data_IF_392424896989
#
_entry.id   IF_392424896989
#
_cell.length_a   1.000
_cell.length_b   1.000
_cell.length_c   1.000
_cell.angle_alpha   90.00
_cell.angle_beta   90.00
_cell.angle_gamma   90.00
#
_symmetry.space_group_name_H-M   'P 1'
#
loop_
_entity.id
_entity.type
_entity.pdbx_description
1 polymer ?
#
# COMPACT_ATOMS: atom_id res chain seq x y z
N UNK A 1 -34.89 29.91 -70.94
CA UNK A 1 -33.86 30.41 -69.59
C UNK A 1 -33.75 29.47 -68.58
N UNK A 2 -32.48 28.73 -68.02
CA UNK A 2 -32.91 28.33 -66.89
C UNK A 2 -31.26 28.18 -66.90
N UNK A 3 -30.82 28.73 -65.96
CA UNK A 3 -29.55 28.69 -64.98
C UNK A 3 -29.29 27.47 -64.02
N UNK A 4 -27.72 27.81 -63.80
CA UNK A 4 -27.05 26.21 -63.37
C UNK A 4 -27.08 25.38 -62.13
N UNK A 5 -26.74 23.95 -62.08
CA UNK A 5 -26.84 23.60 -60.95
C UNK A 5 -26.02 23.69 -60.00
N UNK A 6 -25.99 23.77 -58.73
CA UNK A 6 -24.85 24.13 -57.56
C UNK A 6 -24.50 22.45 -57.07
N UNK A 7 -23.57 21.87 -57.12
CA UNK A 7 -22.58 20.84 -56.50
C UNK A 7 -22.90 21.65 -54.72
N UNK A 8 -23.31 20.23 -54.26
CA UNK A 8 -23.25 20.19 -53.28
C UNK A 8 -22.03 19.86 -52.25
N UNK A 9 -21.27 20.46 -51.78
CA UNK A 9 -19.85 20.28 -51.18
C UNK A 9 -20.25 20.09 -49.55
N UNK A 10 -20.47 18.64 -49.27
CA UNK A 10 -20.05 18.37 -47.75
C UNK A 10 -19.33 18.18 -46.74
N UNK A 11 -18.54 19.55 -46.09
CA UNK A 11 -17.27 19.18 -45.36
C UNK A 11 -18.01 18.63 -44.15
N UNK A 12 -17.24 17.62 -43.64
CA UNK A 12 -17.38 17.04 -42.70
C UNK A 12 -16.75 18.14 -41.41
N UNK A 13 -18.21 18.06 -40.44
CA UNK A 13 -17.54 18.58 -39.10
C UNK A 13 -17.09 17.56 -38.15
N UNK A 14 -15.43 17.78 -38.29
CA UNK A 14 -15.00 16.90 -37.17
C UNK A 14 -14.79 17.43 -35.39
N UNK A 15 -15.51 17.18 -35.11
CA UNK A 15 -16.37 17.17 -33.32
C UNK A 15 -14.71 16.58 -32.33
N UNK A 16 -14.33 16.95 -32.28
CA UNK A 16 -12.97 16.90 -31.40
C UNK A 16 -13.68 17.53 -30.18
N UNK A 17 -14.53 15.94 -29.71
CA UNK A 17 -14.79 16.31 -28.03
C UNK A 17 -13.40 15.62 -26.87
N UNK A 18 -13.07 17.13 -26.44
CA UNK A 18 -12.04 17.08 -25.61
C UNK A 18 -12.30 16.61 -24.25
N UNK A 19 -12.35 14.90 -24.02
CA UNK A 19 -12.86 14.80 -22.60
C UNK A 19 -12.52 15.34 -21.43
N UNK A 20 -12.65 16.36 -21.20
CA UNK A 20 -12.49 16.79 -19.68
C UNK A 20 -12.58 15.73 -18.76
N UNK A 21 -11.19 15.00 -18.17
CA UNK A 21 -11.36 14.45 -17.02
C UNK A 21 -10.88 15.07 -16.21
N UNK A 22 -12.74 15.02 -15.18
CA UNK A 22 -12.19 16.18 -14.08
C UNK A 22 -11.23 15.64 -13.36
N UNK A 23 -11.09 16.64 -12.53
CA UNK A 23 -10.00 16.31 -11.68
C UNK A 23 -10.85 16.10 -10.53
N UNK A 24 -10.63 14.69 -9.66
CA UNK A 24 -11.44 14.49 -8.79
C UNK A 24 -10.91 14.86 -7.94
N UNK A 25 -11.19 15.90 -7.38
CA UNK A 25 -10.63 16.42 -5.72
C UNK A 25 -11.00 15.73 -4.63
N UNK A 26 -10.15 14.89 -4.55
CA UNK A 26 -10.11 13.78 -3.06
C UNK A 26 -11.12 13.99 -2.06
N UNK A 27 -11.64 15.24 -1.60
CA UNK A 27 -12.53 15.97 -0.56
C UNK A 27 -13.00 17.13 -0.59
N UNK A 28 -14.24 17.52 -0.57
CA UNK A 28 -14.44 18.78 -0.50
C UNK A 28 -13.68 19.78 0.73
N UNK A 29 -13.12 20.66 0.84
CA UNK A 29 -12.14 21.36 1.33
C UNK A 29 -11.04 20.59 2.21
N UNK A 30 -10.25 20.04 1.41
CA UNK A 30 -8.98 19.46 1.67
C UNK A 30 -8.36 20.72 1.12
N UNK A 31 -7.71 20.39 3.10
CA UNK A 31 -6.82 20.98 3.29
C UNK A 31 -5.62 21.42 2.35
N UNK A 32 -4.76 19.95 2.23
CA UNK A 32 -3.69 19.65 1.26
C UNK A 32 -3.27 20.25 0.31
N UNK A 33 -4.27 21.30 -0.28
CA UNK A 33 -3.77 21.94 -1.30
C UNK A 33 -3.39 23.62 -0.65
N UNK A 34 -3.31 23.61 0.76
CA UNK A 34 -2.78 24.92 0.98
C UNK A 34 -1.76 24.90 1.77
N UNK A 35 -1.51 23.53 1.83
CA UNK A 35 0.15 23.70 2.74
C UNK A 35 0.80 22.63 1.71
N UNK A 36 1.21 23.18 0.50
CA UNK A 36 1.77 22.76 -0.90
C UNK A 36 3.41 22.56 -0.15
N UNK A 37 4.03 22.15 0.80
CA UNK A 37 5.51 22.25 1.17
C UNK A 37 6.01 21.18 0.36
N UNK A 38 6.76 21.68 -0.48
CA UNK A 38 7.48 20.48 -1.44
C UNK A 38 8.42 19.07 -0.86
N UNK A 39 8.57 18.20 -1.25
CA UNK A 39 9.24 16.95 -0.28
C UNK A 39 10.58 17.44 0.11
N UNK A 40 11.16 17.51 1.17
CA UNK A 40 12.43 17.15 1.71
C UNK A 40 13.15 16.63 0.90
N UNK A 41 14.42 17.10 0.57
CA UNK A 41 15.19 16.45 -0.07
C UNK A 41 16.71 16.80 0.78
N UNK A 42 16.82 15.51 1.56
CA UNK A 42 18.00 15.32 2.57
C UNK A 42 18.40 14.04 2.59
N UNK A 43 19.78 13.83 3.05
CA UNK A 43 19.79 12.29 3.82
C UNK A 43 19.06 12.15 5.19
N UNK A 44 18.90 11.07 5.52
CA UNK A 44 18.31 10.16 6.31
C UNK A 44 18.51 11.07 7.60
N UNK A 45 17.48 11.45 8.60
CA UNK A 45 17.59 11.94 9.73
C UNK A 45 17.69 11.31 10.98
N UNK A 46 18.24 10.87 12.14
CA UNK A 46 17.95 9.69 13.33
C UNK A 46 18.05 11.17 14.87
N UNK A 47 17.29 11.25 15.16
CA UNK A 47 16.87 12.34 17.09
C UNK A 47 18.69 12.06 17.55
N UNK A 48 19.03 10.45 17.38
CA UNK A 48 20.01 9.87 18.53
C UNK A 48 21.38 10.30 17.71
N UNK A 49 21.85 10.39 16.48
CA UNK A 49 22.74 11.03 15.83
C UNK A 49 23.34 12.50 16.34
N UNK A 50 22.02 13.24 16.48
CA UNK A 50 22.14 14.49 17.28
C UNK A 50 22.00 14.89 18.82
N UNK A 51 22.56 14.01 19.44
CA UNK A 51 22.58 14.08 21.01
C UNK A 51 23.64 14.64 21.16
N UNK A 52 23.69 16.51 22.12
CA UNK A 52 24.26 17.17 22.36
C UNK A 52 25.21 18.37 21.29
N UNK A 53 25.10 19.40 21.68
CA UNK A 53 24.92 21.38 20.94
C UNK A 53 23.85 21.11 20.39
N UNK A 54 22.70 21.93 20.30
CA UNK A 54 21.54 22.60 19.28
C UNK A 54 21.75 21.65 18.31
N UNK A 55 21.04 20.42 18.31
CA UNK A 55 20.37 19.38 17.40
C UNK A 55 18.87 19.75 17.09
N UNK A 56 19.08 21.18 16.13
CA UNK A 56 17.49 21.67 15.75
C UNK A 56 17.42 20.72 14.78
N UNK A 57 16.34 19.93 15.12
CA UNK A 57 15.82 19.38 13.79
C UNK A 57 15.13 20.25 12.58
N UNK A 58 15.48 19.57 11.57
CA UNK A 58 15.43 20.34 10.27
C UNK A 58 13.33 20.76 10.26
N UNK A 59 12.86 19.70 10.97
CA UNK A 59 11.44 19.77 10.94
C UNK A 59 11.00 20.61 12.49
N UNK A 60 10.19 21.19 12.16
CA UNK A 60 9.25 22.20 12.90
C UNK A 60 8.53 21.45 13.88
N UNK A 61 7.95 20.87 15.01
CA UNK A 61 7.34 20.29 15.96
C UNK A 61 6.25 21.42 16.64
N UNK A 62 5.00 20.38 16.42
CA UNK A 62 4.01 20.82 17.32
C UNK A 62 2.99 19.70 17.94
N UNK A 63 3.23 19.37 19.51
CA UNK A 63 2.51 18.31 20.03
C UNK A 63 3.10 16.63 20.02
N UNK A 64 4.30 16.42 18.94
CA UNK A 64 4.80 15.60 17.99
C UNK A 64 6.43 15.89 17.83
N UNK A 65 6.88 14.64 18.41
CA UNK A 65 8.55 15.11 17.79
C UNK A 65 8.69 14.46 16.99
N UNK A 66 9.51 14.33 15.91
CA UNK A 66 9.88 13.33 15.06
C UNK A 66 11.43 12.63 15.33
N UNK A 67 11.58 11.45 15.45
CA UNK A 67 12.41 10.89 16.13
C UNK A 67 13.11 10.07 14.97
N UNK A 68 13.08 9.81 13.42
CA UNK A 68 13.84 9.72 12.52
C UNK A 68 12.86 9.57 11.28
N UNK A 69 13.26 10.62 9.80
CA UNK A 69 12.95 9.89 8.71
C UNK A 69 14.11 9.56 7.55
N UNK A 70 13.10 9.00 6.92
CA UNK A 70 13.63 8.40 5.20
C UNK A 70 13.25 8.71 4.61
N UNK A 71 14.10 9.29 3.39
CA UNK A 71 13.84 9.04 2.02
C UNK A 71 13.28 8.37 1.16
N UNK A 72 12.30 8.10 0.75
CA UNK A 72 11.83 6.55 0.04
C UNK A 72 12.81 6.01 -0.68
N UNK A 73 13.78 6.94 -1.44
CA UNK A 73 15.44 6.64 -2.37
C UNK A 73 16.11 5.63 -1.21
N UNK A 74 15.99 5.81 -0.07
CA UNK A 74 16.77 5.38 0.56
C UNK A 74 16.94 3.79 0.92
N UNK A 75 15.94 3.44 0.65
CA UNK A 75 15.84 1.85 0.70
C UNK A 75 15.70 1.35 -0.46
N UNK A 76 15.54 1.92 -2.02
CA UNK A 76 15.95 1.71 -3.12
C UNK A 76 15.68 2.76 -3.70
N UNK A 77 16.69 3.50 -4.96
CA UNK A 77 16.79 4.49 -5.85
C UNK A 77 15.74 4.69 -6.62
N UNK A 78 14.84 3.36 -7.38
CA UNK A 78 14.14 3.38 -8.02
C UNK A 78 12.72 3.83 -7.30
N UNK A 79 12.33 4.25 -5.42
CA UNK A 79 11.29 4.92 -5.46
C UNK A 79 11.13 5.43 -5.28
N UNK A 80 9.99 6.21 -5.74
CA UNK A 80 9.31 8.25 -5.74
C UNK A 80 8.42 8.28 -4.60
N UNK A 81 7.70 7.20 -4.26
CA UNK A 81 6.55 7.33 -3.07
C UNK A 81 6.59 6.46 -2.20
N UNK A 82 5.95 6.72 -1.55
CA UNK A 82 5.37 5.40 -0.44
C UNK A 82 3.78 5.57 -0.19
N UNK A 83 3.14 4.74 0.23
CA UNK A 83 1.54 4.54 0.28
C UNK A 83 0.69 3.84 1.79
N UNK A 84 1.76 3.18 2.44
CA UNK A 84 1.20 2.33 3.19
C UNK A 84 2.65 2.00 4.41
N UNK A 85 1.89 2.00 6.09
CA UNK A 85 3.00 1.59 7.03
C UNK A 85 2.48 0.18 7.69
N UNK A 86 2.68 -0.87 8.37
CA UNK A 86 1.95 -1.67 9.15
C UNK A 86 2.88 -1.81 10.44
N UNK A 87 2.55 -2.12 11.22
CA UNK A 87 3.86 -2.35 12.35
C UNK A 87 3.64 -3.80 12.80
N UNK A 88 4.73 -4.30 13.28
CA UNK A 88 4.67 -6.10 13.54
C UNK A 88 5.54 -5.61 15.03
N UNK A 89 5.39 -6.24 15.78
CA UNK A 89 6.11 -6.91 17.12
C UNK A 89 6.37 -7.95 17.18
N UNK A 90 7.82 -8.38 16.70
CA UNK A 90 8.59 -9.60 17.22
C UNK A 90 8.37 -10.25 18.63
N UNK A 91 8.72 -11.74 18.38
CA UNK A 91 8.51 -12.32 20.00
C UNK A 91 9.02 -12.01 20.91
N UNK A 92 10.47 -11.04 20.38
CA UNK A 92 11.48 -10.50 21.24
C UNK A 92 10.91 -9.04 21.98
N UNK A 93 9.52 -8.92 21.77
CA UNK A 93 9.47 -7.34 21.99
C UNK A 93 10.17 -6.16 21.18
N UNK A 94 10.73 -6.45 20.03
CA UNK A 94 11.52 -5.65 19.17
C UNK A 94 10.43 -5.02 18.31
N UNK A 95 10.27 -3.71 17.77
CA UNK A 95 9.22 -3.10 17.06
C UNK A 95 9.60 -2.43 15.62
N UNK A 96 9.15 -3.08 14.70
CA UNK A 96 9.18 -2.72 13.11
C UNK A 96 8.20 -1.72 12.82
N UNK A 97 8.24 -0.91 11.30
CA UNK A 97 7.53 -0.49 10.49
C UNK A 97 7.43 -1.74 9.16
N UNK A 98 6.76 -1.94 8.47
CA UNK A 98 6.95 -2.39 7.37
C UNK A 98 6.50 -1.22 6.36
N UNK A 99 7.01 -0.76 4.81
CA UNK A 99 6.69 -0.06 4.60
C UNK A 99 6.17 -0.37 2.95
N UNK A 100 5.49 0.52 2.32
CA UNK A 100 4.51 0.18 1.05
C UNK A 100 5.66 1.70 0.79
N UNK A 101 5.95 0.69 -0.13
CA UNK A 101 7.36 1.73 -1.67
C UNK A 101 6.58 1.49 -3.02
N UNK A 102 7.06 2.28 -3.70
CA UNK A 102 6.55 2.67 -5.02
C UNK A 102 7.13 1.29 -5.76
N UNK A 103 7.90 1.02 -4.81
CA UNK A 103 8.68 -0.15 -5.83
C UNK A 103 9.60 -0.99 -5.27
N UNK A 104 8.21 -1.72 -4.08
CA UNK A 104 8.78 -2.56 -2.94
C UNK A 104 8.01 -2.31 -1.80
N UNK A 105 8.49 -3.40 -0.42
CA UNK A 105 8.18 -3.41 0.97
C UNK A 105 9.70 -2.81 1.55
N UNK A 106 9.73 -2.21 2.78
CA UNK A 106 10.61 -1.83 3.09
C UNK A 106 10.94 -2.26 4.41
N UNK A 107 11.21 -2.84 5.20
CA UNK A 107 11.27 -3.31 6.58
C UNK A 107 12.22 -2.60 7.58
N UNK A 108 11.95 -1.56 8.77
CA UNK A 108 12.45 -0.58 9.41
C UNK A 108 12.78 -1.10 11.13
N UNK A 109 13.20 -1.24 11.23
CA UNK A 109 13.37 -1.23 12.99
C UNK A 109 13.67 0.14 13.48
N UNK A 110 12.30 -0.09 14.40
CA UNK A 110 12.03 1.15 15.30
C UNK A 110 11.54 1.19 16.78
N UNK A 111 12.26 -0.28 17.39
CA UNK A 111 12.56 -0.63 19.13
C UNK A 111 12.62 1.02 19.36
N UNK A 112 13.91 1.28 19.09
CA UNK A 112 14.80 2.66 19.63
C UNK A 112 14.23 3.63 18.77
N UNK A 113 13.31 4.57 18.41
CA UNK A 113 12.83 5.59 17.22
C UNK A 113 13.52 6.38 17.00
N UNK A 114 14.65 6.79 18.18
CA UNK A 114 15.79 8.04 17.86
C UNK A 114 17.12 7.36 17.15
N UNK A 115 17.50 6.09 16.62
CA UNK A 115 18.01 4.87 16.27
C UNK A 115 16.99 4.35 15.52
N UNK A 116 16.11 4.50 14.51
CA UNK A 116 15.47 3.26 13.87
C UNK A 116 16.43 2.94 12.58
N UNK A 117 16.18 1.92 11.96
CA UNK A 117 17.08 1.23 10.96
C UNK A 117 16.51 0.51 9.96
N UNK A 118 16.65 0.70 8.40
CA UNK A 118 16.51 0.08 7.62
C UNK A 118 16.79 -1.58 7.62
N UNK A 119 16.38 -2.89 7.44
CA UNK A 119 16.55 -3.86 7.98
C UNK A 119 16.49 -4.72 6.58
N UNK A 120 15.99 -4.13 5.58
CA UNK A 120 15.20 -4.92 4.34
C UNK A 120 14.89 -3.82 3.79
N UNK A 121 15.01 -4.57 1.93
CA UNK A 121 13.80 -3.96 1.34
C UNK A 121 13.71 -5.22 0.56
N UNK A 122 12.83 -5.10 0.14
CA UNK A 122 12.36 -6.60 -0.89
C UNK A 122 11.70 -5.79 -1.88
N UNK A 123 11.93 -5.56 -3.31
CA UNK A 123 11.71 -5.56 -4.66
C UNK A 123 9.76 -5.98 -4.84
N UNK A 124 9.36 -5.00 -5.37
CA UNK A 124 7.81 -5.82 -5.71
C UNK A 124 7.42 -5.16 -7.37
N UNK A 125 6.01 -5.39 -7.93
CA UNK A 125 5.45 -4.29 -8.72
C UNK A 125 5.83 -3.07 -8.46
N UNK A 126 5.88 -2.37 -9.72
CA UNK A 126 5.85 -0.56 -9.71
C UNK A 126 4.57 0.01 -9.57
N UNK A 127 3.93 0.52 -8.41
CA UNK A 127 2.61 1.31 -8.25
C UNK A 127 2.79 2.54 -7.36
N UNK A 128 1.70 2.56 -7.81
CA UNK A 128 1.42 4.03 -6.21
C UNK A 128 0.85 3.39 -5.17
N UNK A 129 0.20 2.79 -5.34
CA UNK A 129 -0.72 1.57 -4.46
C UNK A 129 0.11 0.27 -3.64
N UNK A 130 0.35 -0.10 -2.62
CA UNK A 130 0.55 -1.22 -1.95
C UNK A 130 0.00 -1.32 -0.74
N UNK A 131 -0.03 -2.62 0.01
CA UNK A 131 -0.47 -2.68 1.19
C UNK A 131 -0.45 -3.77 1.73
N UNK A 132 0.64 -3.83 3.30
CA UNK A 132 1.32 -4.98 3.95
C UNK A 132 0.25 -5.37 5.31
N UNK A 133 0.03 -6.36 5.36
CA UNK A 133 -0.56 -6.69 6.35
C UNK A 133 0.46 -7.77 7.03
N UNK A 134 0.48 -8.23 8.49
CA UNK A 134 0.75 -9.39 9.20
C UNK A 134 -0.41 -10.55 9.69
N UNK A 135 0.65 -11.86 9.85
CA UNK A 135 -0.52 -12.61 10.19
C UNK A 135 0.96 -13.56 10.85
N UNK A 136 0.62 -13.61 12.47
CA UNK A 136 1.82 -14.90 12.85
C UNK A 136 3.29 -13.82 12.49
N UNK A 137 4.39 -14.91 12.59
CA UNK A 137 5.29 -14.40 11.39
C UNK A 137 5.86 -14.46 10.41
N UNK A 138 4.70 -13.93 9.81
CA UNK A 138 4.49 -13.78 8.42
C UNK A 138 3.93 -12.28 8.08
N UNK A 139 4.86 -11.63 6.57
CA UNK A 139 3.70 -10.45 6.36
C UNK A 139 3.59 -10.63 4.79
N UNK A 140 2.29 -9.79 4.59
CA UNK A 140 1.75 -9.81 3.16
C UNK A 140 1.64 -9.01 2.50
N UNK A 141 2.28 -8.75 1.44
CA UNK A 141 2.42 -7.65 0.52
C UNK A 141 1.42 -7.89 -0.81
N UNK A 142 0.21 -6.56 -0.96
CA UNK A 142 -0.35 -6.74 -2.75
C UNK A 142 0.32 -5.39 -3.24
N UNK A 143 -0.03 -4.92 -4.19
CA UNK A 143 -0.44 -4.05 -4.94
C UNK A 143 -1.27 -4.12 -6.33
N UNK A 144 -1.58 -2.39 -6.39
CA UNK A 144 -1.89 -2.58 -7.96
C UNK A 144 -1.48 -2.71 -9.17
N UNK A 145 -0.28 -3.03 -8.89
CA UNK A 145 0.70 -2.80 -9.93
C UNK A 145 0.86 -4.87 -10.22
N UNK A 146 0.17 -5.65 -9.54
CA UNK A 146 0.01 -7.05 -9.87
C UNK A 146 0.73 -7.78 -9.46
N UNK A 147 1.20 -8.69 -9.69
CA UNK A 147 2.45 -9.46 -8.91
C UNK A 147 1.28 -10.36 -7.73
N UNK A 148 -0.04 -10.52 -7.33
CA UNK A 148 -0.29 -10.86 -6.01
C UNK A 148 0.06 -10.64 -5.35
N UNK A 149 0.36 -12.00 -4.60
CA UNK A 149 0.66 -11.75 -2.80
C UNK A 149 1.99 -12.28 -2.66
N UNK A 150 2.95 -10.97 -2.41
CA UNK A 150 4.15 -11.37 -1.47
C UNK A 150 4.32 -11.47 -0.30
N UNK A 151 4.68 -12.84 0.03
CA UNK A 151 4.57 -13.68 1.59
C UNK A 151 5.90 -13.35 1.54
N UNK A 152 6.16 -12.77 2.99
CA UNK A 152 7.28 -12.47 3.29
C UNK A 152 7.79 -13.12 5.14
N UNK A 153 8.97 -14.06 5.02
CA UNK A 153 8.98 -14.98 6.70
C UNK A 153 10.04 -13.65 7.66
N UNK A 154 9.08 -13.12 8.37
CA UNK A 154 9.91 -12.54 9.44
C UNK A 154 10.12 -13.36 10.55
N UNK A 155 10.15 -14.47 10.94
CA UNK A 155 10.92 -15.29 12.08
C UNK A 155 12.62 -14.90 12.33
N UNK A 156 12.92 -14.64 11.31
CA UNK A 156 14.93 -14.11 12.11
C UNK A 156 15.01 -12.37 11.84
N UNK A 157 13.72 -11.72 11.58
CA UNK A 157 13.83 -9.69 11.57
C UNK A 157 14.68 -9.69 12.27
N UNK A 158 14.32 -10.36 13.24
CA UNK A 158 15.54 -9.81 15.33
C UNK A 158 17.57 -9.55 14.51
N UNK A 159 17.52 -10.45 13.52
CA UNK A 159 18.69 -10.74 12.75
C UNK A 159 19.04 -10.01 11.63
N UNK A 160 18.11 -9.25 11.48
CA UNK A 160 17.71 -8.02 9.80
C UNK A 160 17.55 -8.93 8.82
N UNK A 161 16.98 -10.26 8.90
CA UNK A 161 16.72 -11.05 8.08
C UNK A 161 14.99 -11.38 7.86
N UNK A 162 14.76 -11.10 6.45
CA UNK A 162 13.33 -11.02 5.66
C UNK A 162 13.48 -11.40 4.84
N UNK A 163 12.69 -12.70 4.15
CA UNK A 163 12.94 -13.09 2.91
C UNK A 163 11.68 -13.35 2.45
N UNK A 164 11.85 -12.97 1.07
CA UNK A 164 10.37 -13.16 0.53
C UNK A 164 10.73 -15.38 -0.20
N UNK A 165 9.55 -15.48 0.63
CA UNK A 165 9.42 -17.54 0.93
C UNK A 165 8.29 -17.34 -0.80
N UNK A 166 7.50 -16.76 -0.54
CA UNK A 166 6.62 -17.40 -1.90
C UNK A 166 6.05 -15.58 -2.85
N UNK A 167 5.72 -15.93 -3.87
CA UNK A 167 4.48 -14.95 -4.49
C UNK A 167 3.39 -15.51 -4.97
N UNK A 168 2.23 -15.70 -3.91
CA UNK A 168 1.24 -16.30 -4.59
C UNK A 168 0.19 -15.43 -5.52
N UNK A 169 0.06 -16.27 -6.63
CA UNK A 169 -1.43 -16.11 -7.85
C UNK A 169 -2.00 -16.90 -7.68
N UNK A 170 -2.67 -17.64 -7.25
CA UNK A 170 -3.57 -18.87 -7.73
C UNK A 170 -5.29 -18.07 -8.07
N UNK A 171 -5.01 -16.83 -8.51
CA UNK A 171 -6.71 -16.19 -9.29
C UNK A 171 -6.89 -16.95 -10.60
N UNK A 172 -7.55 -16.85 -11.04
CA UNK A 172 -8.89 -16.91 -12.35
C UNK A 172 -9.43 -15.26 -12.76
N UNK A 173 -8.88 -14.24 -11.85
CA UNK A 173 -8.73 -13.32 -11.56
C UNK A 173 -7.50 -12.59 -12.12
N UNK A 174 -7.90 -11.45 -11.58
CA UNK A 174 -6.15 -10.16 -11.70
C UNK A 174 -5.38 -10.58 -10.92
N UNK A 175 -4.36 -10.19 -10.98
CA UNK A 175 -2.86 -10.13 -10.22
C UNK A 175 -2.83 -8.94 -8.98
N UNK A 176 -3.83 -7.63 -9.55
CA UNK A 176 -3.63 -6.39 -8.72
C UNK A 176 -4.67 -6.36 -7.40
N UNK A 177 -4.04 -5.89 -6.90
CA UNK A 177 -4.97 -5.78 -5.51
C UNK A 177 -4.92 -3.97 -4.58
N UNK A 178 -5.61 -3.49 -4.63
CA UNK A 178 -5.82 -1.78 -3.59
C UNK A 178 -5.74 -2.53 -2.37
N UNK A 179 -6.18 -3.05 -1.59
CA UNK A 179 -6.17 -3.29 -0.27
C UNK A 179 -6.03 -4.52 0.00
N UNK A 180 -5.79 -4.66 1.50
CA UNK A 180 -5.56 -6.28 1.84
C UNK A 180 -6.22 -5.60 4.08
N UNK A 181 -6.84 -6.61 3.97
CA UNK A 181 -7.38 -7.40 5.54
C UNK A 181 -6.93 -8.82 5.91
N UNK A 182 -6.44 -8.99 6.59
CA UNK A 182 -6.47 -10.47 8.09
C UNK A 182 -7.51 -10.08 8.81
N UNK A 183 -7.84 -11.00 9.19
CA UNK A 183 -8.59 -11.51 10.40
C UNK A 183 -7.82 -12.40 11.03
N UNK A 184 -6.91 -11.84 11.78
CA UNK A 184 -5.76 -12.94 12.99
C UNK A 184 -6.31 -14.08 13.82
N UNK A 185 -7.64 -13.88 14.08
CA UNK A 185 -8.54 -15.01 15.13
C UNK A 185 -8.83 -16.27 14.38
N UNK A 186 -9.21 -15.99 12.87
CA UNK A 186 -9.96 -17.01 12.07
C UNK A 186 -8.53 -17.73 10.94
N UNK A 187 -7.75 -16.78 10.56
CA UNK A 187 -6.77 -17.28 9.35
C UNK A 187 -7.16 -17.19 8.32
N UNK A 188 -7.53 -15.78 7.86
CA UNK A 188 -8.03 -15.51 6.56
C UNK A 188 -7.72 -14.41 6.12
N UNK A 189 -7.31 -13.90 4.90
CA UNK A 189 -6.93 -12.88 4.23
C UNK A 189 -7.65 -12.33 3.31
N UNK A 190 -7.96 -11.04 2.80
CA UNK A 190 -9.27 -10.56 1.87
C UNK A 190 -8.80 -9.64 1.29
N UNK A 191 -8.71 -10.04 -0.32
CA UNK A 191 -7.87 -8.95 -1.34
C UNK A 191 -9.17 -8.10 -1.55
N UNK A 192 -9.04 -6.57 -1.83
CA UNK A 192 -9.80 -5.68 -2.45
C UNK A 192 -9.35 -4.73 -3.49
N UNK A 193 -10.38 -4.60 -4.08
CA UNK A 193 -9.50 -3.48 -5.79
C UNK A 193 -9.04 -4.07 -6.47
N UNK A 194 -8.07 -3.45 -7.22
CA UNK A 194 -7.39 -4.09 -8.29
C UNK A 194 -8.35 -4.37 -9.74
N UNK A 195 -9.13 -3.85 -9.70
CA UNK A 195 -10.40 -3.64 -10.64
C UNK A 195 -11.50 -3.77 -9.78
N UNK A 196 -12.54 -4.25 -11.02
CA UNK A 196 -13.83 -4.61 -10.48
C UNK A 196 -14.22 -6.19 -10.28
N UNK A 197 -13.35 -6.45 -9.33
CA UNK A 197 -12.88 -8.19 -8.89
C UNK A 197 -13.79 -8.81 -6.98
N UNK A 198 -14.30 -7.61 -6.79
CA UNK A 198 -14.87 -7.49 -5.29
C UNK A 198 -14.25 -8.34 -4.50
N UNK A 199 -14.17 -9.23 -3.55
CA UNK A 199 -13.50 -9.70 -2.70
C UNK A 199 -12.83 -10.93 -3.23
N UNK A 200 -11.82 -11.46 -3.00
CA UNK A 200 -10.89 -12.67 -3.51
C UNK A 200 -10.58 -13.38 -1.66
N UNK A 201 -10.65 -13.89 -1.05
CA UNK A 201 -10.34 -14.84 0.13
C UNK A 201 -9.62 -15.85 0.26
N UNK A 202 -8.65 -15.61 0.61
CA UNK A 202 -7.50 -16.94 0.81
C UNK A 202 -7.81 -17.21 2.49
N UNK A 203 -6.70 -19.06 2.54
CA UNK A 203 -6.53 -19.29 3.55
C UNK A 203 -5.56 -19.37 4.15
N UNK A 204 -5.01 -18.91 5.68
CA UNK A 204 -3.74 -18.79 5.95
C UNK A 204 -3.20 -19.94 6.80
N UNK A 205 -4.14 -21.32 6.19
CA UNK A 205 -3.95 -22.26 7.29
C UNK A 205 -2.49 -22.83 6.81
N UNK A 206 -2.04 -22.49 5.90
CA UNK A 206 -0.45 -22.25 5.22
C UNK A 206 0.02 -20.69 5.04
N UNK A 207 0.92 -20.01 6.39
CA UNK A 207 1.05 -18.91 5.82
C UNK A 207 1.98 -18.24 4.94
N UNK A 208 2.59 -19.46 4.53
CA UNK A 208 3.99 -19.14 3.84
C UNK A 208 3.40 -19.46 2.31
N UNK A 209 2.03 -19.85 2.16
CA UNK A 209 1.41 -20.13 0.90
C UNK A 209 -0.38 -20.39 0.69
N UNK A 210 -0.80 -18.64 1.06
CA UNK A 210 -2.14 -18.99 1.28
C UNK A 210 -3.08 -19.22 -0.08
N UNK A 211 -3.95 -20.16 0.46
CA UNK A 211 -4.85 -20.55 -0.49
C UNK A 211 -6.23 -19.93 -0.96
N UNK A 212 -5.91 -19.38 -2.15
CA UNK A 212 -7.58 -18.76 -2.61
C UNK A 212 -8.80 -20.18 -1.93
N UNK A 213 -9.63 -19.43 -1.35
CA UNK A 213 -10.95 -20.47 -1.48
C UNK A 213 -12.26 -19.87 -1.11
N UNK A 214 -12.13 -18.42 -1.63
CA UNK A 214 -13.60 -18.57 -2.14
C UNK A 214 -13.58 -16.70 -2.75
N UNK A 215 -14.55 -16.24 -3.60
CA UNK A 215 -14.72 -14.71 -3.98
C UNK A 215 -16.04 -14.61 -4.26
N UNK A 216 -16.36 -13.33 -3.99
CA UNK A 216 -17.23 -12.17 -4.15
C UNK A 216 -17.21 -11.65 -5.40
N UNK A 217 -17.49 -11.56 -6.04
CA UNK A 217 -17.24 -10.18 -6.99
C UNK A 217 -18.74 -9.62 -7.73
N UNK A 218 -20.09 -9.39 -7.25
CA UNK A 218 -21.53 -8.94 -7.63
C UNK A 218 -21.19 -7.03 -7.54
N UNK A 219 -20.08 -6.94 -7.01
CA UNK A 219 -19.69 -5.02 -7.42
C UNK A 219 -18.04 -4.94 -6.95
N UNK A 220 -17.98 -3.80 -7.19
CA UNK A 220 -16.47 -3.59 -6.68
C UNK A 220 -16.09 -3.01 -5.24
N UNK A 221 -15.31 -3.60 -4.46
CA UNK A 221 -14.85 -3.25 -3.68
C UNK A 221 -13.90 -2.84 -2.93
N UNK A 222 -13.46 -1.29 -2.43
CA UNK A 222 -12.19 -0.97 -2.41
C UNK A 222 -11.57 -1.46 -0.79
N UNK A 223 -12.07 -1.02 0.28
CA UNK A 223 -11.48 -1.68 1.28
C UNK A 223 -12.76 -2.08 2.03
N UNK A 224 -12.88 -2.52 3.12
CA UNK A 224 -13.26 -3.12 4.22
C UNK A 224 -13.34 -3.25 5.95
N UNK A 225 -14.32 -3.72 6.60
CA UNK A 225 -13.48 -4.42 8.22
C UNK A 225 -14.28 -5.42 7.97
N UNK A 226 -13.72 -6.57 8.83
CA UNK A 226 -13.63 -7.81 8.94
C UNK A 226 -14.37 -8.06 10.37
N UNK A 227 -15.80 -9.04 10.96
CA UNK A 227 -15.89 -8.79 12.06
C UNK A 227 -16.32 -10.88 12.51
N UNK A 228 -15.56 -10.71 13.33
CA UNK A 228 -16.30 -12.12 14.47
C UNK A 228 -17.77 -11.88 14.83
N UNK A 229 -18.91 -12.53 14.27
CA UNK A 229 -19.67 -12.55 14.98
C UNK A 229 -20.22 -13.50 16.46
N UNK A 230 -19.46 -12.86 17.58
CA UNK A 230 -19.94 -13.81 18.77
C UNK A 230 -21.15 -14.16 19.35
N UNK A 231 -21.83 -13.26 19.03
CA UNK A 231 -23.16 -13.31 19.65
C UNK A 231 -24.51 -13.05 18.53
N UNK A 232 -25.86 -13.71 18.75
CA UNK A 232 -26.54 -12.83 17.75
C UNK A 232 -27.08 -13.84 16.30
N UNK A 233 -28.12 -13.55 15.88
CA UNK A 233 -27.97 -14.33 14.47
C UNK A 233 -27.00 -14.64 13.98
N UNK A 234 -26.15 -13.56 13.88
CA UNK A 234 -24.60 -14.00 13.07
C UNK A 234 -24.21 -14.93 13.93
N UNK A 235 -23.94 -15.25 14.71
CA UNK A 235 -23.08 -16.17 15.67
C UNK A 235 -22.33 -17.44 14.88
N UNK A 236 -21.16 -16.57 15.30
CA UNK A 236 -19.98 -18.05 14.71
C UNK A 236 -20.19 -17.72 12.97
N UNK A 237 -20.38 -16.49 12.78
CA UNK A 237 -20.19 -15.68 11.37
C UNK A 237 -19.22 -14.99 11.30
N UNK A 238 -18.74 -14.85 10.24
CA UNK A 238 -17.37 -13.62 9.73
C UNK A 238 -18.01 -13.26 8.21
#
# INVERSE_FOLDING_TARGET
MLRPTLKTVRLLATAAVAALSGLAIAHEGDLKARDFKGAVVAPAWLADEHVGEEAVSPFQSSGVRLMAWFPCATFNSANTSGNDVWGYVSPSGREYALMGLSNGTGFVEVTNPGSSRIIAFIAGPASLWRNVKTYQNYAYSVSEGGGGIQVFNLANIDAGVVTLVNTVDASAATPATHTMIINEQTGYLYRMGGGSNGLRIYSLANPAAPALVATWNPKYTHDGVVYNYTTGPYAGKE
#
